data_IF_829202579894
#
_entry.id   IF_829202579894
#
_cell.length_a   1.000
_cell.length_b   1.000
_cell.length_c   1.000
_cell.angle_alpha   90.00
_cell.angle_beta   90.00
_cell.angle_gamma   90.00
#
_symmetry.space_group_name_H-M   'P 1'
#
loop_
_entity.id
_entity.type
_entity.pdbx_description
1 polymer ?
#
# COMPACT_ATOMS: atom_id res chain seq x y z
N UNK A 1 -16.90 -7.88 5.96
CA UNK A 1 -16.71 -7.83 4.45
C UNK A 1 -16.20 -6.24 4.39
N UNK A 2 -14.99 -5.68 5.24
CA UNK A 2 -15.00 -4.38 4.39
C UNK A 2 -13.47 -4.06 4.28
N UNK A 3 -12.96 -4.45 3.43
CA UNK A 3 -11.17 -4.36 2.70
C UNK A 3 -11.17 -3.22 2.93
N UNK A 4 -9.72 -2.53 3.25
CA UNK A 4 -9.39 -1.15 2.89
C UNK A 4 -8.90 -0.37 1.93
N UNK A 5 -9.70 0.61 1.67
CA UNK A 5 -10.28 0.73 0.32
C UNK A 5 -8.42 1.64 -0.13
N UNK A 6 -7.83 0.95 -1.12
CA UNK A 6 -6.61 1.79 -2.03
C UNK A 6 -7.29 2.37 -2.93
N UNK A 7 -6.31 3.79 -2.48
CA UNK A 7 -6.47 5.05 -3.31
C UNK A 7 -4.90 4.94 -3.95
N UNK A 8 -4.95 4.43 -5.05
CA UNK A 8 -3.75 4.51 -5.83
C UNK A 8 -3.34 5.92 -5.83
N UNK A 9 -2.10 6.25 -5.38
CA UNK A 9 -1.22 6.94 -6.11
C UNK A 9 0.08 7.15 -6.16
N UNK A 10 1.08 6.48 -7.03
CA UNK A 10 2.39 6.46 -6.89
C UNK A 10 2.73 5.18 -7.43
N UNK A 11 3.45 4.35 -8.79
CA UNK A 11 4.17 3.49 -8.65
C UNK A 11 5.53 3.91 -9.62
N UNK A 12 6.35 3.53 -8.72
CA UNK A 12 8.11 4.03 -9.33
C UNK A 12 7.99 3.01 -9.92
N UNK A 13 8.66 3.95 -11.67
CA UNK A 13 9.32 2.89 -12.49
C UNK A 13 11.07 3.25 -13.05
N UNK A 14 11.72 2.12 -13.47
CA UNK A 14 12.80 1.30 -13.33
C UNK A 14 13.77 2.13 -14.29
N UNK A 15 14.08 2.98 -14.26
CA UNK A 15 15.23 3.27 -15.04
C UNK A 15 16.56 3.25 -14.37
N UNK A 16 16.53 2.35 -13.07
CA UNK A 16 17.86 1.53 -12.48
C UNK A 16 18.25 1.58 -11.47
N UNK A 17 17.16 1.82 -10.23
CA UNK A 17 17.80 1.80 -8.81
C UNK A 17 16.41 0.50 -8.40
N UNK A 18 16.99 -0.59 -7.71
CA UNK A 18 16.02 -1.20 -6.72
C UNK A 18 16.13 -0.14 -5.65
N UNK A 19 14.91 -0.81 -5.06
CA UNK A 19 15.11 0.22 -3.36
C UNK A 19 16.10 -0.34 -2.86
N UNK A 20 17.12 1.00 -2.44
CA UNK A 20 18.44 0.75 -2.44
C UNK A 20 17.63 0.91 -0.22
N UNK A 21 17.82 0.27 0.31
CA UNK A 21 18.05 -0.17 1.53
C UNK A 21 18.87 0.14 1.49
N UNK A 22 19.57 1.63 1.85
CA UNK A 22 20.67 2.12 2.04
C UNK A 22 21.06 2.48 3.97
N UNK A 23 21.39 1.94 4.15
CA UNK A 23 21.95 1.63 5.77
C UNK A 23 19.95 1.15 6.76
N UNK A 24 19.92 0.27 5.83
CA UNK A 24 18.24 0.38 6.94
C UNK A 24 17.04 1.40 6.52
N UNK A 25 17.38 2.16 5.67
CA UNK A 25 16.22 3.04 5.26
C UNK A 25 15.74 2.95 3.78
N UNK A 26 14.30 2.56 3.14
CA UNK A 26 14.10 2.79 2.09
C UNK A 26 14.22 4.01 1.48
N UNK A 27 14.95 3.78 0.30
CA UNK A 27 15.07 5.03 -0.87
C UNK A 27 14.43 4.52 -2.04
N UNK A 28 13.01 5.63 -1.90
CA UNK A 28 12.30 5.30 -3.38
C UNK A 28 13.21 5.89 -4.35
N UNK A 29 13.57 5.37 -5.57
CA UNK A 29 14.23 5.69 -6.50
C UNK A 29 13.35 5.38 -7.84
N UNK A 30 13.90 5.56 -8.79
CA UNK A 30 13.06 5.60 -10.36
C UNK A 30 12.30 7.49 -10.33
N UNK A 31 10.96 7.26 -11.33
CA UNK A 31 10.53 8.40 -11.65
C UNK A 31 9.13 8.19 -11.42
N UNK A 32 8.21 8.49 -10.42
CA UNK A 32 6.69 8.09 -10.04
C UNK A 32 5.98 8.15 -11.53
N UNK A 33 5.58 7.00 -11.47
CA UNK A 33 4.01 7.14 -12.89
C UNK A 33 2.83 7.20 -12.22
N UNK A 34 1.90 7.33 -13.04
CA UNK A 34 0.76 7.67 -12.33
C UNK A 34 -0.49 6.20 -12.78
N UNK A 35 -1.05 6.23 -11.91
CA UNK A 35 -2.12 4.55 -12.01
C UNK A 35 -2.40 4.40 -13.48
N UNK A 36 -2.36 2.94 -13.91
CA UNK A 36 -3.23 2.97 -15.71
C UNK A 36 -4.45 3.13 -15.44
N UNK A 37 -5.24 3.35 -15.99
CA UNK A 37 -6.46 4.29 -16.13
C UNK A 37 -7.73 3.02 -16.05
N UNK A 38 -7.41 1.60 -15.63
CA UNK A 38 -7.77 0.39 -15.27
C UNK A 38 -7.97 0.82 -13.71
N UNK A 39 -6.74 0.92 -13.18
CA UNK A 39 -6.69 0.89 -11.82
C UNK A 39 -6.62 2.77 -11.06
N UNK A 40 -7.05 3.58 -12.22
CA UNK A 40 -7.55 4.62 -11.31
C UNK A 40 -9.27 4.52 -10.77
N UNK A 41 -8.76 4.96 -9.30
CA UNK A 41 -10.13 4.59 -8.77
C UNK A 41 -9.94 3.75 -7.66
N UNK A 42 -11.11 3.49 -6.52
CA UNK A 42 -11.05 2.74 -5.23
C UNK A 42 -11.34 1.20 -5.43
N UNK A 43 -10.10 0.99 -5.08
CA UNK A 43 -9.61 -0.51 -5.56
C UNK A 43 -9.50 -1.02 -3.86
N UNK A 44 -9.37 -2.54 -3.67
CA UNK A 44 -9.22 -3.51 -2.87
C UNK A 44 -7.53 -4.04 -3.17
N UNK A 45 -7.18 -4.34 -4.33
CA UNK A 45 -6.46 -5.26 -4.71
C UNK A 45 -5.64 -3.98 -5.51
N UNK A 46 -4.04 -4.02 -5.72
CA UNK A 46 -3.24 -3.53 -6.69
C UNK A 46 -2.52 -4.40 -7.62
N UNK A 47 -1.82 -3.93 -8.09
CA UNK A 47 -0.64 -4.69 -9.22
C UNK A 47 0.44 -4.61 -8.52
N UNK A 48 1.87 -5.08 -8.16
CA UNK A 48 2.55 -4.88 -8.20
C UNK A 48 4.05 -5.49 -8.85
N UNK A 49 4.33 -5.01 -10.07
CA UNK A 49 5.28 -6.17 -10.81
C UNK A 49 6.71 -5.85 -10.13
N UNK A 50 7.75 -7.07 -10.50
CA UNK A 50 9.12 -6.87 -9.58
C UNK A 50 9.83 -5.74 -10.00
N UNK A 51 10.42 -4.91 -9.06
CA UNK A 51 10.88 -3.74 -9.30
C UNK A 51 9.88 -2.35 -9.20
N UNK A 52 8.88 -2.39 -8.89
CA UNK A 52 8.05 -1.85 -8.31
C UNK A 52 7.82 -1.15 -7.26
N UNK A 53 7.81 -0.17 -6.76
CA UNK A 53 7.07 0.42 -5.31
C UNK A 53 5.71 0.80 -5.64
N UNK A 54 4.48 0.37 -4.76
CA UNK A 54 3.62 0.74 -4.98
C UNK A 54 3.13 2.28 -3.85
N UNK A 55 2.37 3.04 -3.63
CA UNK A 55 2.15 3.94 -2.95
C UNK A 55 0.64 3.83 -2.48
N UNK A 56 -0.11 3.64 -1.27
CA UNK A 56 -1.47 3.37 -1.21
C UNK A 56 -1.87 4.04 -0.46
N UNK A 57 -3.06 5.29 -0.64
CA UNK A 57 -3.76 6.29 0.29
C UNK A 57 -4.82 5.43 0.85
N UNK A 58 -5.11 5.26 2.20
CA UNK A 58 -6.19 4.61 2.73
C UNK A 58 -7.13 5.38 3.52
N UNK A 59 -8.60 5.38 3.52
CA UNK A 59 -9.23 5.88 4.49
C UNK A 59 -9.48 4.81 5.58
N UNK A 60 -9.95 4.89 6.46
CA UNK A 60 -9.85 4.53 7.93
C UNK A 60 -11.14 4.56 8.04
N UNK A 61 -11.91 3.98 8.31
CA UNK A 61 -13.74 4.50 8.20
C UNK A 61 -13.92 3.22 9.30
N UNK A 62 -15.35 3.50 9.64
CA UNK A 62 -16.13 2.55 10.15
C UNK A 62 -15.36 1.77 11.93
N UNK A 63 -14.78 0.23 11.81
CA UNK A 63 -14.89 -0.01 12.85
C UNK A 63 -12.79 -0.38 12.91
N UNK A 64 -12.41 -0.32 13.98
CA UNK A 64 -11.28 -0.38 14.79
C UNK A 64 -10.79 -1.71 15.04
N UNK A 65 -10.08 -2.31 15.19
CA UNK A 65 -9.37 -3.80 15.04
C UNK A 65 -8.51 -4.13 14.29
N UNK A 66 -8.06 -5.88 14.06
CA UNK A 66 -6.84 -6.19 13.24
C UNK A 66 -7.30 -6.92 11.97
N UNK A 67 -6.59 -6.53 11.01
CA UNK A 67 -6.89 -6.44 9.66
C UNK A 67 -5.48 -7.24 8.96
N UNK A 68 -5.62 -8.01 7.67
CA UNK A 68 -4.42 -8.09 7.45
C UNK A 68 -3.83 -7.59 5.63
N UNK A 69 -3.22 -7.46 5.33
CA UNK A 69 -2.65 -6.84 3.98
C UNK A 69 -1.80 -8.18 3.52
N UNK A 70 -1.73 -9.11 2.37
CA UNK A 70 -0.99 -9.65 1.48
C UNK A 70 -0.59 -9.72 0.07
N UNK A 71 0.08 -10.86 -0.27
CA UNK A 71 -0.18 -11.31 -1.31
C UNK A 71 -1.51 -11.67 -1.97
N UNK A 72 -1.74 -11.69 -2.97
CA UNK A 72 -3.59 -12.15 -3.28
C UNK A 72 -2.60 -13.72 -4.21
N UNK A 73 -1.57 -14.10 -4.30
CA UNK A 73 -1.15 -15.14 -4.67
C UNK A 73 -0.80 -16.45 -3.96
N UNK A 74 -1.32 -17.00 -3.84
CA UNK A 74 -1.71 -18.56 -2.98
C UNK A 74 0.06 -18.81 -2.10
N UNK A 75 0.44 -19.17 -3.25
CA UNK A 75 2.02 -19.69 -3.10
C UNK A 75 3.02 -18.33 -2.10
N UNK A 76 2.89 -17.01 -2.86
CA UNK A 76 3.24 -15.90 -1.51
C UNK A 76 2.26 -15.99 -0.29
N UNK A 77 0.92 -16.30 -0.50
CA UNK A 77 0.45 -15.82 0.90
C UNK A 77 0.99 -16.87 1.72
N UNK A 78 0.95 -18.43 1.73
CA UNK A 78 1.15 -19.16 2.28
C UNK A 78 2.88 -19.49 2.51
N UNK A 79 3.70 -18.73 2.10
CA UNK A 79 5.37 -18.32 2.53
C UNK A 79 5.69 -16.71 2.65
N UNK A 80 4.88 -16.92 3.80
CA UNK A 80 5.26 -15.85 4.34
C UNK A 80 4.82 -14.38 4.72
N UNK A 81 4.05 -13.70 2.92
CA UNK A 81 4.04 -12.34 2.31
C UNK A 81 2.13 -12.02 2.63
N UNK A 82 2.12 -12.42 4.30
CA UNK A 82 0.93 -12.01 5.15
C UNK A 82 1.11 -11.09 5.75
N UNK A 83 0.41 -9.91 6.29
CA UNK A 83 1.20 -8.98 7.77
C UNK A 83 -0.43 -8.67 8.11
N UNK A 84 -0.12 -8.68 9.47
CA UNK A 84 -1.14 -7.94 10.44
C UNK A 84 -0.73 -6.61 10.11
N UNK A 85 -2.29 -5.74 10.37
CA UNK A 85 -1.85 -4.20 10.74
C UNK A 85 -3.29 -3.69 12.07
N UNK A 86 -3.27 -2.92 12.25
CA UNK A 86 -4.61 -2.71 13.21
C UNK A 86 -4.99 -1.35 13.01
N UNK A 87 -6.32 -1.17 12.92
CA UNK A 87 -6.81 -0.08 12.61
C UNK A 87 -6.98 0.63 14.23
N UNK A 88 -6.87 1.25 15.05
CA UNK A 88 -7.39 2.32 16.14
C UNK A 88 -8.53 3.31 15.91
N UNK A 89 -8.85 3.59 16.96
CA UNK A 89 -9.66 4.53 17.24
C UNK A 89 -8.65 5.95 16.97
N UNK A 90 -9.66 7.00 16.14
CA UNK A 90 -8.87 8.22 16.37
C UNK A 90 -8.86 8.70 17.21
N UNK A 91 -7.42 9.04 17.85
CA UNK A 91 -7.41 9.91 19.16
C UNK A 91 -7.17 11.83 18.64
N UNK A 92 -6.93 11.67 17.40
CA UNK A 92 -7.01 13.02 16.77
C UNK A 92 -8.88 13.96 16.75
N UNK A 93 -7.76 14.78 17.96
CA UNK A 93 -9.34 15.73 18.39
C UNK A 93 -9.30 16.88 17.34
N UNK A 94 -9.91 17.07 16.36
CA UNK A 94 -10.40 17.91 15.54
C UNK A 94 -9.69 19.18 15.33
N UNK A 95 -8.71 19.85 15.55
CA UNK A 95 -8.42 21.45 15.73
C UNK A 95 -9.85 22.17 15.88
N UNK A 96 -10.43 22.70 16.42
CA UNK A 96 -11.93 23.60 16.28
C UNK A 96 -11.51 24.69 15.56
N UNK A 97 -11.39 25.28 14.44
CA UNK A 97 -10.96 26.41 13.65
C UNK A 97 -12.56 26.94 13.39
#
# INVERSE_FOLDING_TARGET
>A
MGAAPIIGCGYWNRDGNVPALNSGTLQLAGTPRLPHANEAGWKDTAVVNPKEILTILIRFDGYTGRYVYHCHMLEHEDNDMMRPYEVVASDLKTPKG
#
